data_IF_634326095768
#
_entry.id   IF_634326095768
#
_cell.length_a   1.000
_cell.length_b   1.000
_cell.length_c   1.000
_cell.angle_alpha   90.00
_cell.angle_beta   90.00
_cell.angle_gamma   90.00
#
_symmetry.space_group_name_H-M   'P 1'
#
loop_
_entity.id
_entity.type
_entity.pdbx_description
1 polymer ?
#
# COMPACT_ATOMS: atom_id res chain seq x y z
N UNK A 1 -13.95 -23.31 8.07
CA UNK A 1 -14.77 -21.83 8.50
C UNK A 1 -15.05 -21.29 7.12
N UNK A 2 -14.22 -20.77 5.84
CA UNK A 2 -13.74 -20.47 5.10
C UNK A 2 -15.40 -20.88 3.86
N UNK A 3 -15.13 -22.45 3.85
CA UNK A 3 -16.55 -22.26 2.64
C UNK A 3 -17.79 -22.46 2.71
N UNK A 4 -18.02 -21.83 4.65
CA UNK A 4 -19.46 -21.66 4.86
C UNK A 4 -19.94 -20.17 4.56
N UNK A 5 -18.98 -19.19 5.00
CA UNK A 5 -19.62 -18.01 3.89
C UNK A 5 -19.40 -17.85 3.02
N UNK A 6 -18.33 -18.01 2.01
CA UNK A 6 -18.69 -18.33 0.62
C UNK A 6 -19.66 -19.28 -0.13
N UNK A 7 -20.73 -20.11 0.41
CA UNK A 7 -21.80 -20.77 -0.12
C UNK A 7 -23.08 -20.07 0.21
N UNK A 8 -22.73 -19.01 1.28
CA UNK A 8 -23.75 -18.21 1.32
C UNK A 8 -24.22 -17.20 0.58
N UNK A 9 -22.52 -16.93 0.15
CA UNK A 9 -22.61 -15.72 -1.09
C UNK A 9 -23.02 -16.03 -2.16
N UNK A 10 -22.83 -17.55 -2.62
CA UNK A 10 -23.28 -17.64 -4.17
C UNK A 10 -24.73 -18.55 -4.60
N UNK A 11 -25.37 -18.76 -3.56
CA UNK A 11 -26.83 -19.29 -3.60
C UNK A 11 -27.81 -18.08 -3.25
N UNK A 12 -28.31 -17.03 -3.99
CA UNK A 12 -29.65 -16.46 -4.30
C UNK A 12 -29.52 -15.65 -5.64
N UNK A 13 -30.88 -15.99 -6.13
CA UNK A 13 -31.08 -15.68 -7.71
C UNK A 13 -31.58 -14.12 -7.70
N UNK A 14 -31.06 -13.99 -9.45
CA UNK A 14 -31.60 -12.72 -9.62
C UNK A 14 -33.25 -11.66 -9.47
N UNK A 15 -32.82 -11.04 -8.16
CA UNK A 15 -34.46 -9.64 -8.07
C UNK A 15 -33.70 -9.06 -6.86
N UNK A 16 -33.74 -8.10 -7.11
CA UNK A 16 -34.11 -6.41 -6.86
C UNK A 16 -32.13 -6.11 -6.74
N UNK A 17 -32.22 -5.84 -7.94
CA UNK A 17 -30.58 -4.96 -7.74
C UNK A 17 -29.65 -4.12 -6.54
N UNK A 18 -30.33 -2.92 -6.37
CA UNK A 18 -30.69 -2.00 -5.79
C UNK A 18 -30.08 -1.88 -4.37
N UNK A 19 -31.37 -2.97 -3.50
CA UNK A 19 -31.64 -3.17 -2.44
C UNK A 19 -30.32 -4.55 -2.26
N UNK A 20 -30.10 -4.92 -3.31
CA UNK A 20 -28.92 -6.25 -3.11
C UNK A 20 -27.47 -5.59 -3.10
N UNK A 21 -27.62 -4.75 -3.53
CA UNK A 21 -26.40 -3.49 -3.61
C UNK A 21 -26.06 -2.94 -3.06
N UNK A 22 -26.69 -2.40 -1.84
CA UNK A 22 -26.53 -1.81 -0.55
C UNK A 22 -26.75 -2.86 0.57
N UNK A 23 -26.91 -4.33 0.23
CA UNK A 23 -26.78 -4.86 1.53
C UNK A 23 -25.42 -6.12 1.32
N UNK A 24 -24.61 -5.84 -0.19
CA UNK A 24 -23.39 -6.02 -0.86
C UNK A 24 -22.49 -5.31 -0.52
N UNK A 25 -22.52 -4.06 -0.92
CA UNK A 25 -21.56 -2.94 -0.63
C UNK A 25 -21.14 -2.82 1.01
N UNK A 26 -21.88 -2.74 2.00
CA UNK A 26 -21.72 -2.94 3.64
C UNK A 26 -20.57 -3.90 3.80
N UNK A 27 -21.32 -5.21 3.16
CA UNK A 27 -19.77 -6.32 3.08
C UNK A 27 -18.71 -6.46 2.36
N UNK A 28 -18.88 -5.71 1.49
CA UNK A 28 -17.09 -5.34 0.80
C UNK A 28 -16.22 -4.61 2.14
N UNK A 29 -16.31 -3.85 2.59
CA UNK A 29 -15.28 -3.08 3.96
C UNK A 29 -14.83 -4.26 4.73
N UNK A 30 -16.04 -4.93 5.05
CA UNK A 30 -15.60 -5.93 6.13
C UNK A 30 -14.98 -7.23 5.61
N UNK A 31 -15.22 -7.62 4.69
CA UNK A 31 -14.16 -8.24 3.76
C UNK A 31 -13.19 -8.13 3.72
N UNK A 32 -12.63 -6.76 3.41
CA UNK A 32 -11.38 -6.54 3.39
C UNK A 32 -10.73 -6.11 4.64
N UNK A 33 -11.32 -5.45 5.29
CA UNK A 33 -10.59 -5.52 6.47
C UNK A 33 -9.85 -6.84 7.38
N UNK A 34 -11.54 -7.79 7.19
CA UNK A 34 -10.78 -9.07 7.51
C UNK A 34 -9.79 -10.22 6.85
N UNK A 35 -9.73 -9.90 5.55
CA UNK A 35 -8.49 -10.24 4.87
C UNK A 35 -7.44 -9.50 5.11
N UNK A 36 -7.50 -8.44 5.75
CA UNK A 36 -6.26 -7.40 5.81
C UNK A 36 -5.72 -7.54 6.93
N UNK A 37 -6.74 -8.21 8.26
CA UNK A 37 -6.22 -8.32 9.54
C UNK A 37 -5.70 -10.21 9.53
N UNK A 38 -6.15 -11.11 8.63
CA UNK A 38 -5.30 -12.20 8.77
C UNK A 38 -4.06 -12.21 8.16
N UNK A 39 -3.35 -11.26 7.28
CA UNK A 39 -2.23 -10.75 6.90
C UNK A 39 -1.57 -10.90 8.05
N UNK A 40 -1.54 -10.54 9.58
CA UNK A 40 -1.20 -10.93 10.69
C UNK A 40 -0.75 -12.23 11.13
N UNK A 41 -1.17 -13.23 10.54
CA UNK A 41 -1.24 -14.53 10.96
C UNK A 41 -0.56 -15.24 9.96
N UNK A 42 0.07 -14.61 8.76
CA UNK A 42 0.00 -15.10 7.53
C UNK A 42 -0.97 -16.02 6.70
N UNK A 43 -1.89 -15.33 6.61
CA UNK A 43 -3.10 -15.96 6.40
C UNK A 43 -3.55 -15.12 5.19
N UNK A 44 -3.43 -15.93 3.97
CA UNK A 44 -3.92 -14.76 2.60
C UNK A 44 -5.07 -16.04 1.31
N UNK A 45 -6.08 -15.88 1.21
CA UNK A 45 -6.75 -16.31 0.49
C UNK A 45 -6.80 -15.93 -0.54
N UNK A 46 -5.88 -16.27 -1.82
CA UNK A 46 -5.86 -16.25 -3.29
C UNK A 46 -7.36 -15.93 -3.80
N UNK A 47 -7.97 -16.96 -3.43
CA UNK A 47 -9.54 -17.33 -4.11
C UNK A 47 -10.44 -16.13 -3.67
N UNK A 48 -10.54 -15.96 -2.40
CA UNK A 48 -11.56 -15.16 -1.57
C UNK A 48 -10.73 -13.67 -2.42
N UNK A 49 -9.70 -13.15 -2.67
CA UNK A 49 -9.11 -12.07 -3.06
C UNK A 49 -9.85 -11.84 -4.56
N UNK A 50 -9.36 -12.76 -5.47
CA UNK A 50 -10.01 -12.69 -7.20
C UNK A 50 -11.63 -12.67 -7.18
N UNK A 51 -12.21 -13.50 -6.03
CA UNK A 51 -13.62 -13.14 -5.97
C UNK A 51 -14.17 -11.50 -5.63
N UNK A 52 -13.42 -10.85 -4.47
CA UNK A 52 -13.80 -9.66 -4.17
C UNK A 52 -13.27 -8.73 -5.46
N UNK A 53 -11.85 -9.30 -5.80
CA UNK A 53 -11.58 -8.34 -7.07
C UNK A 53 -12.64 -8.71 -8.12
N UNK A 54 -13.19 -9.53 -8.67
CA UNK A 54 -14.12 -9.75 -9.68
C UNK A 54 -15.31 -8.84 -9.03
N UNK A 55 -16.11 -8.95 -7.69
CA UNK A 55 -16.92 -8.04 -7.59
C UNK A 55 -16.66 -6.78 -7.48
N UNK A 56 -15.48 -6.04 -7.11
CA UNK A 56 -15.46 -4.97 -7.68
C UNK A 56 -15.39 -4.19 -9.18
N UNK A 57 -14.22 -5.45 -10.12
CA UNK A 57 -14.56 -4.98 -11.48
C UNK A 57 -16.17 -5.06 -12.24
N UNK A 58 -16.84 -5.93 -11.71
CA UNK A 58 -17.95 -5.76 -11.64
C UNK A 58 -18.95 -4.59 -11.46
N UNK A 59 -18.70 -4.01 -10.48
CA UNK A 59 -19.61 -2.69 -10.04
C UNK A 59 -18.62 -1.38 -11.06
N UNK A 60 -17.22 -1.36 -11.47
CA UNK A 60 -16.88 -0.26 -12.33
C UNK A 60 -17.34 -0.83 -13.32
N UNK A 61 -17.94 -1.97 -14.28
CA UNK A 61 -18.08 -2.18 -15.39
C UNK A 61 -20.08 -1.82 -15.87
N UNK A 62 -20.56 -1.65 -14.53
CA UNK A 62 -22.00 -0.96 -14.31
C UNK A 62 -22.59 -0.36 -14.97
N UNK A 63 -21.78 1.20 -13.83
CA UNK A 63 -22.33 2.34 -14.51
C UNK A 63 -20.73 2.88 -13.54
N UNK A 64 -20.45 4.49 -13.69
CA UNK A 64 -19.81 5.49 -13.32
C UNK A 64 -20.19 5.67 -11.63
N UNK A 65 -21.94 5.98 -11.83
CA UNK A 65 -22.38 6.14 -10.70
C UNK A 65 -22.30 5.18 -9.43
N UNK A 66 -22.62 3.84 -9.46
CA UNK A 66 -22.15 2.62 -8.65
C UNK A 66 -20.84 2.72 -7.77
N UNK A 67 -19.91 2.93 -9.07
CA UNK A 67 -18.61 3.25 -8.21
C UNK A 67 -18.33 4.44 -7.40
N UNK A 68 -18.90 5.36 -7.81
CA UNK A 68 -18.84 6.61 -6.79
C UNK A 68 -19.29 6.36 -5.44
N UNK A 69 -20.73 5.43 -5.31
CA UNK A 69 -20.95 4.94 -4.41
C UNK A 69 -19.93 3.90 -3.80
N UNK A 70 -19.73 3.10 -4.32
CA UNK A 70 -18.40 2.31 -3.75
C UNK A 70 -17.61 3.24 -3.08
N UNK A 71 -16.81 4.12 -3.82
CA UNK A 71 -16.46 5.72 -2.94
C UNK A 71 -16.58 5.76 -1.58
N UNK A 72 -17.87 6.26 -1.86
CA UNK A 72 -18.30 6.92 -0.68
C UNK A 72 -19.25 5.96 0.37
N UNK A 73 -18.65 4.48 0.41
CA UNK A 73 -18.72 3.51 0.95
C UNK A 73 -18.01 2.83 1.55
N UNK A 74 -16.67 3.16 0.58
CA UNK A 74 -15.37 2.73 1.91
C UNK A 74 -14.23 4.13 2.26
N UNK A 75 -14.48 3.77 3.62
CA UNK A 75 -13.80 4.62 4.29
C UNK A 75 -12.20 4.58 3.70
N UNK A 76 -11.21 5.48 3.67
CA UNK A 76 -10.19 5.98 3.32
C UNK A 76 -9.03 4.89 3.61
N UNK A 77 -9.17 3.93 4.85
CA UNK A 77 -8.41 2.81 5.44
C UNK A 77 -8.69 1.78 4.70
N UNK A 78 -10.29 1.46 4.34
CA UNK A 78 -10.31 0.07 3.49
C UNK A 78 -9.73 0.01 2.28
N UNK A 79 -9.77 1.72 1.64
CA UNK A 79 -9.41 1.33 0.09
C UNK A 79 -7.54 1.04 0.73
N UNK A 80 -7.06 1.38 1.27
CA UNK A 80 -5.83 1.44 1.38
C UNK A 80 -5.76 -0.13 1.77
N UNK A 81 -6.05 -0.84 2.85
CA UNK A 81 -6.11 -2.27 3.21
C UNK A 81 -6.15 -3.08 1.77
N UNK A 82 -7.27 -3.02 0.51
CA UNK A 82 -7.71 -3.00 -0.63
C UNK A 82 -6.33 -3.27 -1.33
N UNK A 83 -6.04 -1.89 -1.24
CA UNK A 83 -4.58 -1.65 -2.45
C UNK A 83 -3.08 -2.69 -1.71
N UNK A 84 -3.46 -2.82 -0.73
CA UNK A 84 -2.61 -3.44 0.12
C UNK A 84 -2.43 -5.34 -0.27
N UNK A 85 -3.85 -5.80 -0.11
CA UNK A 85 -3.96 -6.81 -0.69
C UNK A 85 -3.76 -7.23 -1.95
N UNK A 86 -3.85 -5.88 -2.72
CA UNK A 86 -3.46 -5.75 -4.08
C UNK A 86 -2.13 -6.17 -4.41
N UNK A 87 -1.10 -5.59 -3.89
CA UNK A 87 0.09 -5.33 -3.64
C UNK A 87 0.96 -6.68 -3.05
N UNK A 88 0.23 -7.46 -2.28
CA UNK A 88 0.82 -8.42 -2.11
C UNK A 88 0.38 -9.83 -2.74
N UNK A 89 -0.86 -10.09 -3.81
CA UNK A 89 -1.07 -10.74 -5.05
C UNK A 89 -0.34 -10.20 -5.95
N UNK A 90 -0.20 -9.06 -6.23
CA UNK A 90 0.40 -8.92 -7.92
C UNK A 90 1.44 -8.11 -7.29
N UNK A 91 2.37 -8.79 -6.55
CA UNK A 91 3.55 -7.80 -6.67
C UNK A 91 5.01 -7.80 -7.60
N UNK A 92 4.96 -8.75 -8.53
CA UNK A 92 5.45 -8.97 -9.42
C UNK A 92 4.87 -9.06 -11.39
N UNK A 93 3.34 -9.04 -11.39
CA UNK A 93 2.74 -9.14 -12.35
C UNK A 93 2.51 -8.07 -12.62
N UNK A 94 2.63 -7.60 -13.71
CA UNK A 94 2.18 -6.15 -14.62
C UNK A 94 0.70 -6.67 -14.60
N UNK A 95 -0.32 -5.37 -14.03
CA UNK A 95 -1.56 -5.62 -13.82
C UNK A 95 -2.19 -4.92 -15.20
N UNK A 96 -3.27 -5.69 -15.37
CA UNK A 96 -4.22 -5.75 -17.10
C UNK A 96 -4.94 -4.59 -16.60
N UNK A 97 -4.39 -3.83 -17.73
CA UNK A 97 -5.38 -2.29 -17.65
C UNK A 97 -6.50 -1.87 -17.44
N UNK A 98 -7.65 -3.13 -17.59
CA UNK A 98 -8.90 -2.66 -16.72
C UNK A 98 -8.63 -2.39 -15.44
N UNK A 99 -7.71 -3.51 -14.35
CA UNK A 99 -7.78 -3.60 -13.36
C UNK A 99 -7.15 -1.78 -12.47
N UNK A 100 -6.25 -1.56 -13.60
CA UNK A 100 -5.34 -0.51 -13.66
C UNK A 100 -6.45 1.33 -13.48
N UNK A 101 -7.03 0.52 -14.56
CA UNK A 101 -8.09 1.99 -15.17
C UNK A 101 -8.78 2.07 -14.35
N UNK A 102 -9.83 1.13 -13.67
CA UNK A 102 -10.97 0.80 -13.10
C UNK A 102 -10.81 0.98 -11.35
N UNK A 103 -9.98 0.12 -11.04
CA UNK A 103 -9.78 -0.23 -10.10
C UNK A 103 -8.44 0.87 -9.51
N UNK A 104 -6.97 1.02 -9.53
CA UNK A 104 -6.01 1.70 -9.05
C UNK A 104 -6.31 3.06 -9.25
N UNK A 105 -6.47 3.34 -10.60
CA UNK A 105 -6.72 4.76 -10.94
C UNK A 105 -7.63 5.88 -10.04
N UNK A 106 -8.80 5.04 -10.03
CA UNK A 106 -9.84 6.12 -9.53
C UNK A 106 -9.87 6.18 -7.62
N UNK A 107 -8.94 4.50 -7.14
CA UNK A 107 -8.78 4.82 -5.88
C UNK A 107 -7.63 5.51 -5.21
N UNK A 108 -6.67 5.24 -6.05
CA UNK A 108 -5.58 6.42 -5.66
C UNK A 108 -5.91 8.12 -6.31
N UNK A 109 -6.58 8.36 -7.09
CA UNK A 109 -7.47 9.62 -7.30
C UNK A 109 -7.99 10.17 -6.21
N UNK A 110 -9.08 8.95 -6.02
CA UNK A 110 -9.93 9.21 -4.77
C UNK A 110 -8.80 9.79 -3.35
N UNK A 111 -7.89 8.89 -3.15
CA UNK A 111 -6.91 8.99 -1.70
C UNK A 111 -6.20 10.51 -1.69
N UNK A 112 -5.74 10.76 -3.04
CA UNK A 112 -5.13 11.83 -2.86
C UNK A 112 -5.75 13.20 -3.72
N UNK A 113 -7.00 13.03 -3.78
CA UNK A 113 -7.77 14.57 -3.83
C UNK A 113 -7.45 15.64 -2.89
N UNK A 114 -7.08 15.21 -1.62
CA UNK A 114 -6.73 16.14 -0.55
C UNK A 114 -5.39 15.84 -0.28
N UNK A 115 -4.85 15.39 -1.03
CA UNK A 115 -3.06 14.82 -0.78
C UNK A 115 -3.04 13.75 0.83
N UNK A 116 -3.85 13.52 0.85
CA UNK A 116 -4.14 12.36 1.89
C UNK A 116 -4.28 13.13 3.25
N UNK A 117 -4.42 14.23 3.52
CA UNK A 117 -4.17 14.76 5.07
C UNK A 117 -5.02 14.05 5.58
N UNK A 118 -6.46 13.35 5.54
CA UNK A 118 -6.53 12.55 6.42
C UNK A 118 -6.79 11.33 6.68
N UNK A 119 -5.71 10.64 6.35
CA UNK A 119 -5.16 9.54 6.38
C UNK A 119 -4.07 9.81 7.64
N UNK A 120 -4.36 8.71 9.02
CA UNK A 120 -3.25 8.63 9.91
C UNK A 120 -1.82 8.12 9.35
N UNK A 121 -1.07 8.32 10.41
CA UNK A 121 0.57 8.07 9.73
C UNK A 121 0.81 6.40 9.44
N UNK A 122 0.03 5.83 10.00
CA UNK A 122 -0.08 3.63 9.68
C UNK A 122 -0.53 3.83 8.35
N UNK A 123 -1.57 4.22 7.81
CA UNK A 123 -2.35 3.95 6.41
C UNK A 123 -1.41 4.45 5.25
N UNK A 124 -0.87 5.84 5.86
CA UNK A 124 -0.08 6.44 4.99
C UNK A 124 1.19 5.73 4.61
N UNK A 125 2.28 5.17 5.82
CA UNK A 125 2.87 4.06 5.55
C UNK A 125 2.78 2.64 4.32
N UNK A 126 1.55 2.39 5.23
CA UNK A 126 0.83 0.87 4.26
C UNK A 126 0.29 1.47 2.58
N UNK A 127 -0.31 2.44 2.59
CA UNK A 127 0.05 3.14 1.47
C UNK A 127 1.09 3.37 0.27
N UNK A 128 1.74 3.88 1.22
CA UNK A 128 3.43 4.02 0.11
C UNK A 128 4.06 2.49 -0.15
N UNK A 129 4.25 1.22 0.96
CA UNK A 129 4.32 -0.10 0.74
C UNK A 129 3.48 -0.44 -0.69
N UNK A 130 2.16 -0.26 -0.38
CA UNK A 130 1.47 -1.12 -1.33
C UNK A 130 1.35 -0.63 -2.89
N UNK A 131 1.60 1.10 -3.12
CA UNK A 131 2.04 1.78 -4.36
C UNK A 131 3.47 1.18 -4.74
N UNK A 132 4.41 0.81 -4.11
CA UNK A 132 5.55 0.60 -4.41
C UNK A 132 6.16 -0.82 -5.19
N UNK A 133 5.01 -1.41 -4.30
CA UNK A 133 5.01 -2.85 -4.93
C UNK A 133 4.56 -3.23 -6.03
N UNK A 134 3.58 -2.81 -6.18
CA UNK A 134 2.49 -2.79 -7.58
C UNK A 134 3.13 -2.21 -8.84
N UNK A 135 2.96 -3.35 -10.33
CA UNK A 135 3.66 -2.50 -10.97
C UNK A 135 2.47 -2.11 -11.88
N UNK A 136 2.25 -0.65 -12.31
CA UNK A 136 1.57 -0.52 -12.90
C UNK A 136 1.86 0.94 -13.60
N UNK A 137 1.17 1.28 -15.02
CA UNK A 137 1.99 2.37 -15.62
C UNK A 137 1.86 4.10 -15.25
N UNK A 138 0.80 4.18 -14.38
CA UNK A 138 0.56 5.58 -13.78
C UNK A 138 1.63 5.59 -12.31
N UNK A 139 2.45 4.54 -12.00
CA UNK A 139 2.99 4.74 -10.81
C UNK A 139 3.62 5.62 -10.01
N UNK A 140 4.31 6.45 -11.24
CA UNK A 140 5.33 7.44 -11.29
C UNK A 140 4.86 8.79 -10.79
N UNK A 141 3.48 8.92 -10.82
CA UNK A 141 2.85 10.17 -10.57
C UNK A 141 2.44 10.08 -8.89
N UNK A 142 2.18 8.97 -8.62
CA UNK A 142 1.60 8.30 -7.36
C UNK A 142 2.64 8.29 -6.26
N UNK A 143 3.79 8.00 -6.82
CA UNK A 143 5.21 7.97 -5.96
C UNK A 143 5.78 9.50 -5.05
N UNK A 144 5.58 9.84 -6.76
CA UNK A 144 6.14 11.76 -6.48
C UNK A 144 5.33 12.09 -5.63
N UNK A 145 4.45 12.33 -5.79
CA UNK A 145 3.02 12.76 -4.28
C UNK A 145 3.20 11.88 -3.21
N UNK A 146 3.36 10.89 -3.03
CA UNK A 146 3.93 10.45 -1.90
C UNK A 146 5.38 10.85 -0.78
N UNK A 147 5.93 10.92 -1.99
CA UNK A 147 7.33 11.53 -1.53
C UNK A 147 7.11 12.43 -0.77
N UNK A 148 6.89 13.84 -1.25
CA UNK A 148 6.37 15.06 -1.07
C UNK A 148 6.02 15.03 0.21
N UNK A 149 4.42 14.21 0.15
CA UNK A 149 4.03 13.91 1.36
C UNK A 149 4.44 13.56 2.83
N UNK A 150 5.48 12.18 2.89
CA UNK A 150 6.31 11.39 4.28
C UNK A 150 6.95 12.46 3.81
N UNK A 151 7.99 13.20 3.36
CA UNK A 151 9.17 14.27 3.64
C UNK A 151 9.05 14.93 4.77
N UNK A 152 7.55 15.65 4.63
CA UNK A 152 7.21 16.90 4.82
C UNK A 152 7.19 16.14 6.86
N UNK A 153 6.78 14.55 6.99
CA UNK A 153 6.15 14.28 8.07
C UNK A 153 7.42 13.56 8.77
N UNK A 154 8.62 12.84 8.07
CA UNK A 154 9.57 12.02 8.39
C UNK A 154 10.06 12.44 10.26
N UNK A 155 10.01 13.73 10.42
CA UNK A 155 10.36 14.08 12.03
C UNK A 155 9.33 13.47 13.06
N UNK A 156 8.00 13.13 12.37
CA UNK A 156 6.91 11.94 13.20
C UNK A 156 7.14 11.17 13.40
N UNK A 157 8.13 10.30 12.39
CA UNK A 157 8.30 9.17 12.22
C UNK A 157 9.01 8.20 13.08
N UNK A 158 8.63 7.20 13.60
CA UNK A 158 9.98 6.29 14.59
C UNK A 158 11.07 5.40 13.49
N UNK A 159 11.66 5.07 13.96
CA UNK A 159 12.68 4.03 13.65
C UNK A 159 11.96 2.92 12.94
N UNK A 160 11.23 2.22 13.42
CA UNK A 160 10.29 1.10 12.22
C UNK A 160 9.55 1.72 11.23
N UNK A 161 9.39 2.97 11.52
CA UNK A 161 8.67 3.53 10.85
C UNK A 161 9.35 3.51 9.28
N UNK A 162 10.40 4.54 9.20
CA UNK A 162 11.68 4.54 8.44
C UNK A 162 11.94 3.46 7.67
N UNK A 163 12.07 2.45 8.63
CA UNK A 163 12.55 1.36 8.18
C UNK A 163 11.65 0.54 7.20
N UNK A 164 10.13 0.58 7.01
CA UNK A 164 9.30 -0.01 6.22
C UNK A 164 9.50 1.06 5.44
N UNK A 165 9.64 2.34 4.92
CA UNK A 165 10.14 3.32 4.10
C UNK A 165 10.57 2.66 3.00
N UNK A 166 12.69 2.33 3.91
CA UNK A 166 13.43 2.46 3.14
C UNK A 166 13.00 0.93 2.35
N UNK A 167 12.53 -0.28 2.81
CA UNK A 167 11.67 -1.25 2.35
C UNK A 167 10.99 -1.21 1.52
N UNK A 168 10.11 -0.38 1.43
CA UNK A 168 9.14 0.34 0.41
C UNK A 168 10.00 0.93 -1.24
N UNK A 169 11.02 1.29 -0.66
CA UNK A 169 11.60 2.44 -1.84
C UNK A 169 12.75 1.53 -2.32
N UNK A 170 12.83 0.15 -1.88
CA UNK A 170 13.75 -0.92 -2.64
C UNK A 170 12.39 -1.76 -3.25
N UNK A 171 11.51 -1.82 -3.18
CA UNK A 171 10.44 -2.48 -3.62
C UNK A 171 10.25 -1.55 -5.17
N UNK A 172 9.70 -0.08 -5.04
CA UNK A 172 9.50 1.11 -6.32
C UNK A 172 10.87 0.87 -6.83
N UNK A 173 12.26 0.62 -6.60
CA UNK A 173 13.10 1.18 -7.68
C UNK A 173 12.83 2.85 -8.22
N UNK A 174 12.34 3.86 -7.36
CA UNK A 174 12.01 4.55 -7.88
C UNK A 174 13.26 5.92 -7.11
N UNK A 175 14.06 6.91 -8.20
CA UNK A 175 14.98 7.26 -7.61
C UNK A 175 14.49 8.32 -7.35
N UNK A 176 14.52 9.37 -6.10
CA UNK A 176 14.12 10.62 -6.12
C UNK A 176 15.31 11.51 -5.11
N UNK A 177 16.08 12.25 -5.34
CA UNK A 177 17.47 12.34 -4.67
C UNK A 177 16.95 13.27 -3.31
N UNK A 178 16.12 14.47 -3.37
CA UNK A 178 15.82 14.70 -2.42
C UNK A 178 15.00 14.00 -1.26
N UNK A 179 13.95 13.12 -1.48
CA UNK A 179 13.50 12.72 -0.59
C UNK A 179 14.64 11.31 -0.69
N UNK A 180 15.21 10.80 -0.86
CA UNK A 180 16.33 9.76 -0.23
C UNK A 180 16.93 10.79 0.79
N UNK A 181 17.65 11.72 0.30
CA UNK A 181 18.28 12.73 1.33
C UNK A 181 17.89 12.71 2.74
N UNK A 182 16.86 13.31 2.64
CA UNK A 182 15.51 13.54 3.93
C UNK A 182 15.34 12.34 4.75
N UNK A 183 14.94 10.84 3.95
CA UNK A 183 15.15 9.75 4.35
C UNK A 183 16.40 9.16 5.47
N UNK A 184 17.62 9.66 4.96
CA UNK A 184 18.64 9.10 5.18
C UNK A 184 19.60 9.93 6.17
N UNK A 185 18.92 11.49 6.29
CA UNK A 185 18.97 12.43 7.47
C UNK A 185 17.88 11.79 9.20
N UNK A 186 16.88 11.47 8.43
CA UNK A 186 16.39 10.88 9.54
C UNK A 186 16.81 9.57 10.26
N UNK A 187 17.06 8.73 9.20
CA UNK A 187 17.67 7.37 9.86
C UNK A 187 18.91 7.45 10.58
N UNK A 188 19.41 8.62 9.99
CA UNK A 188 20.68 9.02 11.01
C UNK A 188 20.64 9.28 12.26
N UNK A 189 19.02 10.01 12.50
CA UNK A 189 19.48 10.65 13.83
C UNK A 189 18.72 9.32 14.79
N UNK A 190 18.62 8.12 14.54
CA UNK A 190 18.25 6.73 14.99
C UNK A 190 19.19 5.99 14.85
N UNK A 191 20.61 6.23 14.53
CA UNK A 191 20.73 4.94 14.31
C UNK A 191 21.30 4.00 15.34
N UNK A 192 21.47 4.58 16.83
CA UNK A 192 21.49 3.64 17.55
C UNK A 192 20.13 2.70 18.33
N UNK A 193 19.43 3.03 17.30
CA UNK A 193 18.14 2.13 17.63
C UNK A 193 17.76 1.27 17.14
N UNK A 194 18.73 0.90 15.88
CA UNK A 194 18.87 0.00 14.45
C UNK A 194 19.81 -1.31 14.92
N UNK A 195 19.66 -2.37 15.03
CA UNK A 195 20.65 -3.69 15.10
C UNK A 195 21.58 -3.81 13.59
N UNK A 196 22.46 -4.37 14.17
CA UNK A 196 23.45 -4.12 13.02
C UNK A 196 22.91 -4.83 11.48
N UNK A 197 22.02 -5.33 11.60
CA UNK A 197 21.61 -6.37 10.41
C UNK A 197 20.44 -5.31 9.73
N UNK A 198 20.02 -4.75 10.80
CA UNK A 198 19.32 -3.75 10.35
C UNK A 198 19.58 -2.44 8.95
N UNK A 199 20.71 -2.09 10.05
CA UNK A 199 21.40 -0.99 9.08
C UNK A 199 22.42 -1.79 8.24
N UNK A 200 22.75 -2.66 7.89
CA UNK A 200 23.78 -3.04 6.90
C UNK A 200 22.94 -3.76 5.88
N UNK A 201 21.23 -3.75 5.93
CA UNK A 201 19.84 -3.51 5.19
C UNK A 201 19.88 -2.71 4.72
N UNK A 202 19.56 -1.52 5.44
CA UNK A 202 19.09 -0.02 5.22
C UNK A 202 20.53 0.66 4.20
N UNK A 203 22.03 0.32 3.86
CA UNK A 203 22.89 0.31 3.27
C UNK A 203 22.95 -0.44 2.09
N UNK A 204 22.32 -1.69 2.15
CA UNK A 204 22.43 -2.06 0.78
C UNK A 204 21.28 -2.06 0.35
N UNK A 205 19.98 -1.58 0.59
CA UNK A 205 19.25 -0.59 -0.39
C UNK A 205 19.95 0.55 -0.61
N UNK A 206 20.48 1.45 0.02
CA UNK A 206 20.76 2.90 -0.43
C UNK A 206 21.87 2.46 -1.37
N UNK A 207 22.75 1.57 -1.58
CA UNK A 207 23.86 0.85 -2.08
C UNK A 207 23.44 0.69 -4.00
N UNK A 208 22.29 0.58 -3.87
CA UNK A 208 21.45 -0.40 -5.07
C UNK A 208 21.41 1.42 -5.92
N UNK A 209 20.89 2.40 -5.07
CA UNK A 209 20.66 3.88 -6.10
C UNK A 209 21.71 4.29 -6.20
N UNK A 210 23.16 3.66 -6.44
CA UNK A 210 24.37 4.57 -6.31
C UNK A 210 24.58 5.75 -5.77
N UNK A 211 24.25 5.63 -4.65
CA UNK A 211 24.16 7.16 -3.99
C UNK A 211 25.98 7.57 -3.34
N UNK A 212 26.30 8.36 -3.71
CA UNK A 212 27.65 8.83 -2.82
C UNK A 212 27.48 9.51 -2.28
N UNK A 213 26.81 9.33 -1.09
CA UNK A 213 27.03 10.36 -0.34
C UNK A 213 27.37 9.86 1.45
N UNK A 214 27.96 11.35 1.63
CA UNK A 214 28.85 11.32 2.96
C UNK A 214 28.09 10.41 4.20
N UNK A 215 26.92 10.68 4.21
CA UNK A 215 25.73 10.11 5.65
C UNK A 215 25.83 8.80 5.20
N UNK A 216 25.94 8.27 4.07
CA UNK A 216 26.32 6.83 4.36
C UNK A 216 27.54 6.33 4.38
N UNK A 217 28.97 6.87 3.94
CA UNK A 217 29.75 6.42 4.92
C UNK A 217 29.81 6.23 6.13
N UNK A 218 29.22 7.81 6.79
CA UNK A 218 28.97 8.06 8.49
C UNK A 218 27.86 6.04 8.80
N UNK A 219 27.22 6.21 8.22
CA UNK A 219 26.51 5.05 8.74
C UNK A 219 26.96 3.68 8.69
N UNK A 220 27.96 3.47 7.61
CA UNK A 220 28.82 2.53 7.67
C UNK A 220 29.91 2.03 9.06
N UNK A 221 30.59 3.20 9.15
CA UNK A 221 31.64 3.40 10.67
C UNK A 221 30.51 3.12 11.49
N UNK A 222 29.26 3.56 11.34
CA UNK A 222 28.44 2.64 13.29
C UNK A 222 27.95 1.57 12.96
N UNK A 223 28.23 0.63 11.69
CA UNK A 223 27.49 -0.98 11.33
C UNK A 223 29.06 -1.49 11.67
N UNK A 224 30.19 -0.90 11.54
CA UNK A 224 31.78 -1.55 11.88
C UNK A 224 31.82 -1.30 13.36
N UNK A 225 31.43 -0.52 14.54
CA UNK A 225 31.45 -0.54 15.58
C UNK A 225 31.78 -2.09 16.18
N UNK A 226 33.10 -2.76 16.42
CA UNK A 226 33.03 -4.00 17.01
C UNK A 226 32.45 -3.32 18.49
N UNK A 227 31.37 -4.40 19.17
CA UNK A 227 31.55 -4.41 20.51
C UNK A 227 32.87 -5.59 21.13
#
# INVERSE_FOLDING_TARGET
>A
MNYYLVNIFLKKKKKTLEQNILKKNMTIPIIIHYMFRCLNFQIFSNTLYLELQKLILSICDMNKESFGLLLLLLAPSNIIEFLHLMSINNNLIKINEKIETCILKQFLDHLFIDNCIHLNKKDKIILYISISKILFFSKKMYMEKMHHILTNEFINFTYRDLYCIVYALNCSKFCDLPFIESLLRNIYKFKHKYSQNKLLTIISIFYSFNLNMSIFNLLITYTNKKE
#
